data_IF_871156508732
#
_entry.id   IF_871156508732
#
_cell.length_a   1.000
_cell.length_b   1.000
_cell.length_c   1.000
_cell.angle_alpha   90.00
_cell.angle_beta   90.00
_cell.angle_gamma   90.00
#
_symmetry.space_group_name_H-M   'P 1'
#
loop_
_entity.id
_entity.type
_entity.pdbx_description
1 polymer ?
#
# COMPACT_ATOMS: atom_id res chain seq x y z
N UNK A 1 -2.03 27.65 4.51
CA UNK A 1 -3.14 26.31 3.92
C UNK A 1 -4.65 27.23 3.45
N UNK A 2 -5.21 26.84 2.25
CA UNK A 2 -6.22 27.26 1.93
C UNK A 2 -7.09 26.20 1.92
N UNK A 3 -8.20 26.64 2.94
CA UNK A 3 -9.19 25.68 3.57
C UNK A 3 -10.84 26.08 3.17
N UNK A 4 -11.91 25.34 3.07
CA UNK A 4 -13.16 25.76 2.65
C UNK A 4 -13.30 26.95 3.46
N UNK A 5 -13.06 27.14 4.58
CA UNK A 5 -13.59 27.93 5.69
C UNK A 5 -12.48 29.20 5.77
N UNK A 6 -11.19 29.36 5.53
CA UNK A 6 -10.39 29.89 5.69
C UNK A 6 -9.01 29.92 4.97
N UNK A 7 -8.22 30.81 5.52
CA UNK A 7 -6.90 30.71 5.45
C UNK A 7 -5.81 30.46 6.73
N UNK A 8 -5.16 29.58 6.63
CA UNK A 8 -4.40 29.01 8.13
C UNK A 8 -3.25 29.17 8.09
N UNK A 9 -2.29 29.57 8.93
CA UNK A 9 -0.28 29.04 9.01
C UNK A 9 -0.32 28.47 10.43
N UNK A 10 1.05 28.61 10.96
CA UNK A 10 1.10 28.04 11.93
C UNK A 10 0.67 28.81 13.09
N UNK A 11 0.36 30.22 12.78
CA UNK A 11 -0.44 30.88 14.25
C UNK A 11 -2.39 30.53 13.94
N UNK A 12 -2.44 29.79 13.16
CA UNK A 12 -3.82 30.08 12.71
C UNK A 12 -4.60 30.88 12.11
N UNK A 13 -4.61 32.19 11.90
CA UNK A 13 -5.25 33.14 11.40
C UNK A 13 -4.02 33.92 10.13
N UNK A 14 -4.13 34.56 9.37
CA UNK A 14 -3.52 35.30 8.56
C UNK A 14 -4.75 36.57 7.82
N UNK A 15 -3.82 37.77 8.30
CA UNK A 15 -4.69 39.02 8.30
C UNK A 15 -3.99 39.75 6.82
N UNK A 16 -4.84 39.16 6.04
CA UNK A 16 -5.15 39.54 4.53
C UNK A 16 -4.17 38.45 3.30
N UNK A 17 -4.85 37.23 3.28
CA UNK A 17 -4.40 36.33 2.77
C UNK A 17 -3.77 36.31 0.78
N UNK A 18 -2.76 35.97 0.51
CA UNK A 18 -3.09 36.33 -1.04
C UNK A 18 -3.93 35.31 -1.85
N UNK A 19 -4.14 34.60 -1.12
CA UNK A 19 -5.18 33.46 -1.49
C UNK A 19 -6.37 33.01 -1.29
N UNK A 20 -7.38 32.92 -1.90
CA UNK A 20 -8.65 32.23 -1.21
C UNK A 20 -9.41 31.07 -1.34
N UNK A 21 -9.97 30.36 -1.17
CA UNK A 21 -11.04 29.20 -1.52
C UNK A 21 -12.29 29.91 -2.32
N UNK A 22 -12.11 29.43 -3.56
CA UNK A 22 -13.19 29.56 -4.45
C UNK A 22 -13.85 28.13 -4.78
N UNK A 23 -15.07 28.10 -3.83
CA UNK A 23 -15.90 27.15 -3.89
C UNK A 23 -16.39 26.30 -5.19
N UNK A 24 -16.01 25.46 -5.65
CA UNK A 24 -16.21 24.57 -6.72
C UNK A 24 -16.98 23.70 -6.66
N UNK A 25 -17.77 23.49 -5.72
CA UNK A 25 -18.87 21.86 -5.38
C UNK A 25 -18.18 21.04 -5.23
N UNK A 26 -17.11 20.92 -4.74
CA UNK A 26 -15.94 19.59 -4.83
C UNK A 26 -16.39 18.73 -3.18
N UNK A 27 -16.71 17.75 -3.18
CA UNK A 27 -17.37 16.89 -2.48
C UNK A 27 -15.86 16.90 -1.17
N UNK A 28 -15.08 17.62 -0.91
CA UNK A 28 -14.08 17.66 0.02
C UNK A 28 -14.69 19.12 0.65
N UNK A 29 -15.00 19.85 0.35
CA UNK A 29 -16.11 21.42 0.72
C UNK A 29 -17.20 20.41 2.10
N UNK A 30 -17.71 19.79 1.51
CA UNK A 30 -18.78 19.31 2.31
C UNK A 30 -18.17 18.27 3.93
N UNK A 31 -16.94 17.87 3.88
CA UNK A 31 -15.96 16.88 4.18
C UNK A 31 -15.50 17.58 5.54
N UNK A 32 -15.08 19.20 5.23
CA UNK A 32 -13.96 19.94 6.02
C UNK A 32 -15.82 19.95 6.77
N UNK A 33 -14.76 19.86 8.36
CA UNK A 33 -15.62 20.08 9.86
C UNK A 33 -14.62 20.79 10.96
N UNK A 34 -13.69 21.46 10.52
CA UNK A 34 -13.15 21.93 11.25
C UNK A 34 -13.43 24.18 11.23
N UNK A 35 -14.33 24.47 12.26
CA UNK A 35 -14.76 25.91 12.30
C UNK A 35 -13.33 26.70 12.17
N UNK A 36 -12.61 27.69 11.84
CA UNK A 36 -11.70 28.59 11.68
C UNK A 36 -12.05 29.71 12.95
N UNK A 37 -13.12 29.81 12.02
CA UNK A 37 -13.66 31.76 13.05
C UNK A 37 -13.54 31.48 14.71
N UNK A 38 -13.78 30.08 14.68
CA UNK A 38 -13.47 30.37 16.41
C UNK A 38 -11.94 30.46 17.28
N UNK A 39 -11.28 30.82 16.34
CA UNK A 39 -9.72 30.82 16.71
C UNK A 39 -8.86 29.68 16.60
N UNK A 40 -7.66 29.68 17.40
CA UNK A 40 -6.60 28.43 16.78
C UNK A 40 -6.29 28.07 18.36
N UNK A 41 -7.17 28.50 19.48
CA UNK A 41 -6.66 27.70 21.06
C UNK A 41 -7.36 26.30 21.01
N UNK A 42 -6.92 25.69 21.66
CA UNK A 42 -7.03 24.09 21.51
C UNK A 42 -6.16 23.58 23.13
N UNK A 43 -6.60 22.57 23.84
CA UNK A 43 -6.24 21.94 24.62
C UNK A 43 -5.42 21.02 25.02
N UNK A 44 -3.92 21.49 24.83
CA UNK A 44 -2.71 20.96 24.78
C UNK A 44 -2.97 19.35 25.79
N UNK A 45 -3.60 19.32 26.81
CA UNK A 45 -3.91 18.29 27.99
C UNK A 45 -4.18 16.93 26.62
N UNK A 46 -5.39 17.56 26.20
CA UNK A 46 -6.46 16.67 25.26
C UNK A 46 -5.47 16.12 24.12
N UNK A 47 -4.93 17.28 23.50
CA UNK A 47 -3.71 16.31 22.59
C UNK A 47 -2.75 15.59 23.05
N UNK A 48 -2.14 15.80 24.31
CA UNK A 48 -1.10 14.47 24.32
C UNK A 48 -1.98 13.36 24.55
N UNK A 49 -3.42 13.71 25.80
CA UNK A 49 -3.62 12.27 25.92
C UNK A 49 -4.31 11.64 24.52
N UNK A 50 -4.80 12.08 23.60
CA UNK A 50 -5.34 11.38 22.24
C UNK A 50 -3.72 11.27 21.80
N UNK A 51 -3.20 11.31 21.06
CA UNK A 51 -1.40 10.74 20.76
C UNK A 51 -0.74 9.65 21.93
N UNK A 52 -1.40 10.26 22.67
CA UNK A 52 -0.46 8.75 23.52
C UNK A 52 -1.40 7.53 23.36
N UNK A 53 -2.63 7.94 23.21
CA UNK A 53 -3.78 6.55 23.26
C UNK A 53 -4.18 6.12 21.65
N UNK A 54 -4.03 6.82 20.91
CA UNK A 54 -3.69 6.36 19.42
C UNK A 54 -2.98 5.37 19.12
N UNK A 55 -1.59 5.50 18.82
CA UNK A 55 -1.03 4.38 18.36
C UNK A 55 -1.08 3.04 19.08
N UNK A 56 -1.84 3.13 20.69
CA UNK A 56 -1.53 1.85 20.93
C UNK A 56 -3.71 0.72 20.90
N UNK A 57 -4.06 2.07 19.84
CA UNK A 57 -5.45 1.28 19.35
C UNK A 57 -5.53 -0.09 19.12
N UNK A 58 -4.43 -0.48 18.41
CA UNK A 58 -3.70 -1.78 17.47
C UNK A 58 -2.59 -2.07 17.88
N UNK A 59 -2.12 -3.24 17.16
CA UNK A 59 -0.69 -3.69 16.73
C UNK A 59 -0.05 -2.50 16.13
N UNK A 60 1.32 -2.03 16.60
CA UNK A 60 2.01 -0.68 16.56
C UNK A 60 2.77 -1.12 15.03
N UNK A 61 3.14 -2.06 15.05
CA UNK A 61 3.98 -2.93 13.74
C UNK A 61 3.22 -2.44 12.56
N UNK A 62 1.57 -2.81 12.51
CA UNK A 62 0.73 -2.79 11.54
C UNK A 62 0.01 -1.28 11.21
N UNK A 63 0.03 -0.53 12.55
CA UNK A 63 -0.45 0.83 12.47
C UNK A 63 0.38 1.93 12.45
N UNK A 64 1.77 1.77 12.72
CA UNK A 64 2.74 2.69 12.56
C UNK A 64 2.97 3.39 10.96
N UNK A 65 2.63 2.62 10.27
CA UNK A 65 2.70 2.97 9.15
C UNK A 65 1.84 3.79 8.25
N UNK A 66 0.54 3.77 8.78
CA UNK A 66 -0.25 3.95 8.47
C UNK A 66 -0.14 5.65 9.22
N UNK A 67 -0.35 5.89 10.47
CA UNK A 67 0.13 6.89 11.39
C UNK A 67 1.03 7.62 10.87
N UNK A 68 2.23 6.99 10.48
CA UNK A 68 3.48 7.84 9.67
C UNK A 68 2.65 8.19 8.14
N UNK A 69 2.02 7.69 7.22
CA UNK A 69 2.11 8.02 5.93
C UNK A 69 0.83 8.98 6.25
N UNK A 70 0.05 9.01 7.48
CA UNK A 70 -1.12 10.03 7.42
C UNK A 70 -0.67 11.45 7.75
N UNK A 71 0.59 11.48 8.42
CA UNK A 71 1.01 12.71 9.22
C UNK A 71 1.78 13.30 8.28
N UNK A 72 3.18 12.24 7.65
CA UNK A 72 3.26 12.66 6.25
C UNK A 72 2.50 13.54 5.46
N UNK A 73 1.41 12.73 4.90
CA UNK A 73 0.48 13.36 3.98
C UNK A 73 0.07 14.64 4.12
N UNK A 74 0.13 15.20 5.37
CA UNK A 74 0.42 16.91 5.64
C UNK A 74 1.51 18.18 5.08
N UNK A 75 2.36 17.14 4.60
CA UNK A 75 3.68 18.21 4.74
C UNK A 75 3.89 17.41 2.60
N UNK A 76 2.71 16.72 1.74
CA UNK A 76 3.09 16.38 1.20
C UNK A 76 3.75 16.96 0.21
N UNK A 77 3.19 18.68 -0.48
CA UNK A 77 4.09 19.55 -0.58
C UNK A 77 5.87 19.86 -0.86
N UNK A 78 5.78 19.65 0.45
CA UNK A 78 7.23 19.62 0.75
C UNK A 78 8.17 18.60 0.55
N UNK A 79 7.60 17.09 0.28
CA UNK A 79 7.88 15.57 0.03
C UNK A 79 8.15 15.93 -1.34
N UNK A 80 7.12 16.48 -2.13
CA UNK A 80 7.12 16.61 -3.68
C UNK A 80 8.39 17.68 -4.18
N UNK A 81 8.62 18.31 -3.62
CA UNK A 81 9.79 19.40 -3.54
C UNK A 81 11.57 18.33 -3.85
N UNK A 82 10.92 17.20 -2.86
CA UNK A 82 12.31 16.26 -2.73
C UNK A 82 11.97 15.21 -3.62
N UNK A 83 10.68 14.28 -3.68
CA UNK A 83 10.82 13.13 -4.54
C UNK A 83 9.82 13.22 -5.56
N UNK A 84 9.76 12.78 -7.08
CA UNK A 84 9.10 13.43 -8.29
C UNK A 84 7.48 12.40 -8.24
N UNK A 85 7.66 11.54 -7.25
CA UNK A 85 6.48 10.24 -7.12
C UNK A 85 6.20 10.20 -5.29
N UNK A 86 4.93 10.18 -5.00
CA UNK A 86 4.62 9.85 -3.59
C UNK A 86 3.58 8.66 -3.45
N UNK A 87 4.24 7.64 -2.59
CA UNK A 87 3.04 6.08 -2.90
C UNK A 87 1.36 6.57 -2.45
N UNK A 88 0.91 5.90 -2.25
CA UNK A 88 -1.08 5.48 -2.08
C UNK A 88 -0.40 4.63 -0.39
N UNK A 89 -1.11 4.59 0.29
CA UNK A 89 -1.44 3.38 1.29
C UNK A 89 -2.66 2.83 1.40
N UNK A 90 -2.50 1.15 0.94
CA UNK A 90 -3.36 0.22 0.93
C UNK A 90 -3.30 -0.08 2.25
N UNK A 91 -4.67 -0.31 2.82
CA UNK A 91 -5.58 -0.70 4.30
C UNK A 91 -6.30 -1.67 3.97
N UNK A 92 -5.48 -3.33 4.18
CA UNK A 92 -6.51 -4.36 4.28
C UNK A 92 -7.10 -4.81 5.45
N UNK A 93 -8.36 -5.56 5.37
CA UNK A 93 -8.58 -5.93 6.73
C UNK A 93 -9.92 -6.56 6.38
N UNK A 94 -9.78 -8.19 7.04
CA UNK A 94 -11.97 -8.25 6.85
C UNK A 94 -12.81 -7.79 7.47
N UNK A 95 -14.01 -7.51 6.83
CA UNK A 95 -15.12 -6.95 7.78
C UNK A 95 -14.85 -7.27 9.44
N UNK A 96 -14.66 -6.20 10.07
CA UNK A 96 -15.18 -6.58 11.61
C UNK A 96 -13.89 -6.47 12.08
N UNK A 97 -12.96 -5.59 11.75
CA UNK A 97 -11.47 -5.99 12.07
C UNK A 97 -11.32 -4.07 12.96
N UNK A 98 -12.33 -3.66 12.45
CA UNK A 98 -12.44 -1.98 12.92
C UNK A 98 -11.77 -1.11 12.23
N UNK A 99 -11.31 -1.37 10.65
CA UNK A 99 -10.82 -0.91 9.79
C UNK A 99 -11.45 0.59 9.79
N UNK A 100 -12.62 0.47 9.43
CA UNK A 100 -13.19 1.69 8.93
C UNK A 100 -13.32 2.54 10.20
N UNK A 101 -13.49 2.06 11.54
CA UNK A 101 -13.47 3.02 12.76
C UNK A 101 -12.49 3.78 12.95
N UNK A 102 -10.92 2.93 12.73
CA UNK A 102 -9.76 3.85 13.01
C UNK A 102 -9.48 4.82 11.83
N UNK A 103 -9.64 4.76 10.61
CA UNK A 103 -9.53 5.46 9.61
C UNK A 103 -10.67 6.88 9.49
N UNK A 104 -12.01 6.51 10.30
CA UNK A 104 -12.80 7.62 10.73
C UNK A 104 -12.23 8.37 11.75
N UNK A 105 -11.80 8.05 12.69
CA UNK A 105 -10.68 8.84 13.53
C UNK A 105 -9.51 9.91 13.38
N UNK A 106 -8.51 8.88 12.53
CA UNK A 106 -7.67 9.43 11.91
C UNK A 106 -8.17 10.86 10.53
N UNK A 107 -9.03 10.37 10.21
CA UNK A 107 -9.69 11.83 9.54
C UNK A 107 -10.26 12.60 10.47
N UNK A 108 -10.78 12.69 11.51
CA UNK A 108 -11.13 13.48 12.29
C UNK A 108 -10.04 14.61 12.99
N UNK A 109 -9.15 13.98 13.56
CA UNK A 109 -7.65 14.15 14.11
C UNK A 109 -7.43 15.30 12.98
N UNK A 110 -7.90 15.27 11.73
CA UNK A 110 -7.05 16.45 11.13
C UNK A 110 -8.58 17.64 10.71
N UNK A 111 -9.40 17.16 11.20
CA UNK A 111 -10.46 18.18 11.00
C UNK A 111 -11.71 17.77 9.84
N UNK A 112 -11.57 16.49 9.40
CA UNK A 112 -12.85 16.31 8.17
C UNK A 112 -13.54 15.66 9.40
N UNK A 113 -14.89 14.94 8.47
CA UNK A 113 -16.45 14.83 8.88
C UNK A 113 -16.18 13.45 9.35
N UNK A 114 -15.38 12.77 9.32
CA UNK A 114 -14.69 10.93 9.56
C UNK A 114 -15.56 9.96 8.23
N UNK A 115 -16.15 10.45 7.46
CA UNK A 115 -16.90 9.78 6.06
C UNK A 115 -15.59 9.65 5.25
N UNK A 116 -16.05 8.17 4.65
CA UNK A 116 -14.71 7.82 3.37
C UNK A 116 -15.34 8.59 2.01
N UNK A 117 -14.54 8.65 0.87
CA UNK A 117 -15.49 8.23 -0.41
C UNK A 117 -15.45 6.77 -0.73
N UNK A 118 -16.41 6.45 -1.75
CA UNK A 118 -16.43 5.36 -1.89
C UNK A 118 -15.56 5.00 -3.20
N UNK A 119 -14.95 3.86 -3.39
CA UNK A 119 -14.15 3.21 -4.27
C UNK A 119 -15.05 3.23 -5.32
N UNK A 120 -15.96 3.18 -5.14
CA UNK A 120 -16.64 2.83 -6.27
C UNK A 120 -17.70 4.04 -7.17
N UNK A 121 -17.23 5.09 -6.51
CA UNK A 121 -18.00 6.34 -6.57
C UNK A 121 -17.60 6.50 -8.51
N UNK A 122 -18.54 7.70 -9.16
CA UNK A 122 -18.33 8.18 -10.85
C UNK A 122 -16.88 8.50 -10.96
N UNK A 123 -16.45 7.98 -12.23
CA UNK A 123 -15.50 8.79 -12.64
C UNK A 123 -14.91 10.74 -11.92
N UNK A 124 -16.11 11.07 -12.86
CA UNK A 124 -16.48 12.80 -12.09
C UNK A 124 -16.06 12.53 -11.03
N UNK A 125 -16.76 11.67 -9.67
CA UNK A 125 -16.15 12.15 -8.21
C UNK A 125 -14.89 12.36 -7.94
N UNK A 126 -14.29 10.70 -8.36
CA UNK A 126 -12.77 9.91 -7.89
C UNK A 126 -11.92 11.55 -8.35
N UNK A 127 -11.98 11.98 -9.91
CA UNK A 127 -11.00 12.71 -10.54
C UNK A 127 -11.14 14.14 -9.28
N UNK A 128 -12.88 14.72 -9.18
CA UNK A 128 -12.78 15.80 -8.56
C UNK A 128 -11.87 15.78 -6.77
N UNK A 129 -12.47 14.58 -6.32
CA UNK A 129 -11.65 14.31 -4.99
C UNK A 129 -10.30 14.24 -4.78
N UNK A 130 -9.72 13.67 -6.11
CA UNK A 130 -8.16 13.59 -5.93
C UNK A 130 -7.53 14.64 -6.37
N UNK A 131 -8.28 15.79 -6.81
CA UNK A 131 -7.72 17.06 -7.75
C UNK A 131 -8.08 18.11 -6.61
N UNK A 132 -9.02 17.79 -5.58
CA UNK A 132 -9.36 18.71 -4.37
C UNK A 132 -8.43 19.44 -3.06
N UNK A 133 -7.42 18.72 -3.19
CA UNK A 133 -5.90 18.82 -1.75
C UNK A 133 -5.18 18.62 -2.56
N UNK A 134 -3.80 19.03 -2.04
CA UNK A 134 -2.14 18.68 -2.39
C UNK A 134 -1.70 18.31 -1.05
N UNK A 135 -2.14 18.16 0.03
CA UNK A 135 -2.01 17.99 1.88
C UNK A 135 -2.79 17.10 2.42
N UNK A 136 -4.04 16.97 2.02
CA UNK A 136 -5.23 16.21 3.08
C UNK A 136 -5.23 14.69 2.27
N UNK A 137 -5.01 14.09 2.81
CA UNK A 137 -5.43 12.46 2.43
C UNK A 137 -6.56 12.15 1.83
N UNK A 138 -7.06 11.88 0.99
CA UNK A 138 -8.44 11.75 0.04
C UNK A 138 -8.28 9.67 0.66
N UNK A 139 -9.77 9.52 1.29
CA UNK A 139 -10.07 8.36 2.06
C UNK A 139 -10.79 7.81 1.20
N UNK A 140 -10.00 6.32 0.09
CA UNK A 140 -11.41 5.87 -0.71
C UNK A 140 -11.56 4.15 -0.03
N UNK A 141 -12.63 4.09 0.91
CA UNK A 141 -13.65 2.63 1.15
C UNK A 141 -14.08 1.84 0.21
N UNK A 142 -14.40 0.75 0.79
CA UNK A 142 -15.15 0.00 -0.09
C UNK A 142 -14.45 -0.83 -1.33
N UNK A 143 -13.27 -0.49 -1.07
CA UNK A 143 -12.47 -1.38 -2.39
C UNK A 143 -12.14 -3.00 -2.34
N UNK A 144 -13.24 -3.45 -3.65
CA UNK A 144 -13.52 -4.88 -3.68
C UNK A 144 -13.38 -5.08 -4.65
N UNK A 145 -12.42 -5.72 -5.63
CA UNK A 145 -12.71 -5.81 -6.81
C UNK A 145 -13.39 -7.09 -7.41
N UNK A 146 -13.59 -8.05 -6.70
CA UNK A 146 -14.45 -9.23 -7.15
C UNK A 146 -16.10 -8.86 -7.17
N UNK A 147 -16.15 -7.66 -6.69
CA UNK A 147 -17.63 -6.86 -6.10
C UNK A 147 -17.51 -5.84 -7.01
N UNK A 148 -16.72 -5.21 -7.82
CA UNK A 148 -16.26 -4.20 -9.26
C UNK A 148 -16.45 -4.45 -10.19
N UNK A 149 -16.71 -3.56 -10.88
CA UNK A 149 -16.87 -3.43 -12.80
C UNK A 149 -15.81 -3.65 -13.16
N UNK A 150 -15.01 -4.32 -13.78
CA UNK A 150 -13.88 -4.12 -14.45
C UNK A 150 -13.26 -2.32 -14.83
N UNK A 151 -14.25 -1.83 -15.26
CA UNK A 151 -13.90 -0.68 -15.72
C UNK A 151 -14.11 0.53 -14.42
N UNK A 152 -14.59 0.45 -13.47
CA UNK A 152 -14.37 0.80 -11.90
C UNK A 152 -13.26 0.72 -11.87
N UNK A 153 -12.47 -0.46 -11.41
CA UNK A 153 -11.27 -0.91 -11.18
C UNK A 153 -9.84 0.16 -11.98
N UNK A 154 -10.26 -0.69 -13.11
CA UNK A 154 -9.23 0.21 -14.59
C UNK A 154 -9.36 1.82 -14.34
N UNK A 155 -10.42 2.70 -13.99
CA UNK A 155 -10.69 4.02 -13.77
C UNK A 155 -9.80 4.58 -12.12
N UNK A 156 -10.11 3.71 -11.19
CA UNK A 156 -10.01 3.68 -9.56
C UNK A 156 -8.44 3.86 -10.17
N UNK A 157 -7.57 2.67 -10.85
CA UNK A 157 -6.20 2.40 -10.33
C UNK A 157 -5.21 3.14 -11.46
N UNK A 158 -6.03 3.72 -12.46
CA UNK A 158 -5.03 4.72 -13.86
C UNK A 158 -4.92 6.45 -12.30
N UNK A 159 -6.09 7.03 -11.80
CA UNK A 159 -6.46 8.02 -11.36
C UNK A 159 -5.56 7.75 -9.88
N UNK A 160 -5.51 6.90 -9.14
CA UNK A 160 -4.63 6.38 -7.88
C UNK A 160 -3.31 6.88 -8.72
N UNK A 161 -2.68 6.16 -9.78
CA UNK A 161 -1.54 6.38 -10.57
C UNK A 161 -0.95 7.66 -10.86
N UNK A 162 -2.18 8.40 -11.38
CA UNK A 162 -1.46 9.59 -11.54
C UNK A 162 -1.88 10.62 -10.06
N UNK A 163 -2.46 10.21 -9.30
CA UNK A 163 -1.75 11.09 -8.15
C UNK A 163 -0.60 10.47 -7.09
N UNK A 164 -0.35 9.42 -7.62
CA UNK A 164 1.35 9.36 -7.06
C UNK A 164 1.89 10.45 -8.35
N UNK A 165 1.86 10.63 -9.01
CA UNK A 165 3.02 11.42 -9.99
C UNK A 165 2.19 13.15 -10.47
N UNK A 166 1.32 13.43 -9.93
CA UNK A 166 0.74 14.76 -9.89
C UNK A 166 0.22 14.72 -11.46
N UNK A 167 -0.27 13.84 -11.96
CA UNK A 167 -0.74 13.56 -13.29
C UNK A 167 -2.05 14.21 -13.52
N UNK A 168 -2.17 15.06 -14.73
CA UNK A 168 -2.91 15.83 -15.25
C UNK A 168 -4.43 14.92 -15.87
N UNK A 169 -5.64 15.32 -15.71
CA UNK A 169 -6.98 14.70 -16.49
C UNK A 169 -7.62 15.71 -16.86
N UNK A 170 -8.34 15.33 -18.29
CA UNK A 170 -8.80 16.57 -18.75
C UNK A 170 -10.67 16.31 -19.17
N UNK A 171 -11.02 17.25 -18.78
CA UNK A 171 -12.69 17.13 -19.37
C UNK A 171 -13.16 18.20 -20.57
N UNK A 172 -13.19 17.73 -21.26
CA UNK A 172 -14.04 18.73 -22.45
C UNK A 172 -15.28 18.91 -21.44
N UNK A 173 -16.23 20.65 -21.76
CA UNK A 173 -17.37 21.23 -21.14
C UNK A 173 -17.97 21.52 -22.58
N UNK A 174 -19.44 21.80 -22.40
CA UNK A 174 -20.28 21.73 -23.41
C UNK A 174 -20.19 22.96 -24.27
N UNK A 175 -19.42 23.92 -24.04
CA UNK A 175 -18.62 25.04 -24.58
C UNK A 175 -17.81 24.53 -25.42
N UNK A 176 -16.84 23.24 -25.59
CA UNK A 176 -16.03 22.74 -26.21
C UNK A 176 -14.86 23.43 -25.79
N UNK A 177 -15.25 24.11 -24.54
CA UNK A 177 -13.81 24.41 -23.82
C UNK A 177 -13.10 23.03 -22.90
N UNK A 178 -12.20 22.90 -22.55
CA UNK A 178 -11.38 21.94 -21.76
C UNK A 178 -10.71 22.22 -20.28
N UNK A 179 -11.36 21.92 -18.92
CA UNK A 179 -10.93 21.95 -17.44
C UNK A 179 -9.88 20.76 -17.57
N UNK A 180 -8.85 21.64 -16.90
CA UNK A 180 -7.89 20.48 -16.29
C UNK A 180 -7.88 20.23 -14.88
N UNK A 181 -7.90 19.08 -14.37
CA UNK A 181 -7.83 18.84 -13.15
C UNK A 181 -6.74 18.29 -12.64
N UNK A 182 -5.87 18.91 -11.80
CA UNK A 182 -4.74 18.07 -11.14
C UNK A 182 -4.79 17.07 -10.69
N UNK A 183 -4.63 15.75 -10.71
CA UNK A 183 -4.23 14.81 -9.49
C UNK A 183 -3.50 15.00 -8.32
N UNK A 184 -3.44 15.35 -7.68
CA UNK A 184 -2.17 15.66 -6.62
C UNK A 184 -2.37 15.51 -5.19
N UNK A 185 -3.59 14.89 -4.53
CA UNK A 185 -4.04 14.45 -3.32
C UNK A 185 -3.24 13.24 -3.03
N UNK A 186 -2.79 12.88 -1.63
CA UNK A 186 -2.12 12.02 -0.65
C UNK A 186 -3.19 11.06 -0.91
N UNK A 187 -3.18 9.89 -1.24
CA UNK A 187 -4.41 8.74 -1.43
C UNK A 187 -4.32 7.60 -0.48
N UNK A 188 -5.28 7.43 0.51
CA UNK A 188 -5.56 6.24 1.08
C UNK A 188 -6.87 5.08 0.47
N UNK A 189 -6.44 4.42 0.07
CA UNK A 189 -7.37 3.17 -0.28
C UNK A 189 -7.68 2.10 0.84
N UNK A 190 -8.95 1.70 1.15
CA UNK A 190 -9.16 0.68 2.08
C UNK A 190 -9.94 -0.48 1.75
N UNK A 191 -10.07 -1.60 2.15
CA UNK A 191 -10.55 -2.84 1.30
C UNK A 191 -10.48 -4.22 1.88
N UNK A 192 -11.49 -5.38 1.48
CA UNK A 192 -11.65 -6.51 1.93
C UNK A 192 -9.73 -7.19 1.01
N UNK A 193 -10.11 -6.86 -0.26
CA UNK A 193 -8.79 -7.54 -0.97
C UNK A 193 -7.74 -6.85 -1.72
N UNK A 194 -6.64 -6.86 -2.28
CA UNK A 194 -5.68 -6.61 -2.58
C UNK A 194 -5.49 -5.73 -3.79
N UNK A 195 -4.99 -4.76 -3.98
CA UNK A 195 -4.88 -3.99 -5.43
C UNK A 195 -4.40 -4.65 -6.18
N UNK A 196 -4.97 -5.05 -7.08
CA UNK A 196 -4.53 -5.84 -8.09
C UNK A 196 -3.32 -5.12 -9.70
N UNK A 197 -2.51 -5.95 -9.54
CA UNK A 197 -0.91 -5.43 -10.69
C UNK A 197 -0.22 -4.97 -10.00
N UNK A 198 1.04 -6.10 -10.24
CA UNK A 198 2.41 -5.07 -9.78
C UNK A 198 2.42 -4.13 -9.95
N UNK A 199 2.58 -3.42 -10.34
CA UNK A 199 2.60 -2.02 -11.14
C UNK A 199 2.04 -1.08 -10.18
N UNK A 200 0.90 -1.17 -9.76
CA UNK A 200 0.06 -0.84 -8.51
C UNK A 200 0.55 -1.00 -6.98
N UNK A 201 0.59 -2.12 -7.01
CA UNK A 201 0.80 -2.90 -5.74
C UNK A 201 2.57 -2.03 -5.42
N UNK A 202 3.44 -1.77 -6.37
CA UNK A 202 4.79 -0.76 -6.25
C UNK A 202 4.40 0.05 -5.87
N UNK A 203 3.49 0.73 -6.06
CA UNK A 203 3.17 2.13 -5.78
C UNK A 203 2.16 2.04 -4.36
N UNK A 204 2.70 1.01 -3.49
CA UNK A 204 1.31 1.31 -2.18
C UNK A 204 2.44 0.76 -1.34
N UNK A 205 2.30 2.07 0.14
CA UNK A 205 2.30 0.85 1.43
C UNK A 205 0.90 0.03 1.46
N UNK A 206 1.41 -1.00 1.74
CA UNK A 206 0.33 -2.36 2.02
C UNK A 206 0.78 -2.75 3.47
N UNK A 207 -0.12 -2.57 4.22
CA UNK A 207 -0.38 -3.13 5.44
C UNK A 207 -1.97 -3.95 5.81
N UNK A 208 -1.96 -4.88 6.88
CA UNK A 208 -2.95 -5.43 7.18
C UNK A 208 -3.65 -5.18 8.60
N UNK A 209 -4.75 -4.64 8.66
CA UNK A 209 -5.00 -4.76 9.64
C UNK A 209 -6.08 -6.40 10.41
N UNK A 210 -5.33 -6.77 11.32
CA UNK A 210 -5.77 -7.90 12.07
C UNK A 210 -6.88 -7.92 12.91
N UNK A 211 -7.86 -8.91 12.81
CA UNK A 211 -8.73 -8.63 14.18
C UNK A 211 -7.80 -8.64 15.71
N UNK A 212 -8.19 -7.45 16.33
CA UNK A 212 -7.58 -7.36 17.48
C UNK A 212 -7.89 -8.66 18.50
N UNK A 213 -7.03 -9.36 19.36
CA UNK A 213 -7.21 -10.12 20.11
C UNK A 213 -7.97 -9.53 21.10
N UNK A 214 -8.97 -10.07 21.92
CA UNK A 214 -9.39 -10.03 23.09
C UNK A 214 -8.80 -9.64 24.15
N UNK A 215 -7.17 -9.06 23.49
CA UNK A 215 -6.39 -8.01 24.84
C UNK A 215 -7.25 -7.03 25.31
N UNK A 216 -7.44 -7.31 26.18
CA UNK A 216 -8.33 -5.76 26.94
C UNK A 216 -8.01 -4.47 27.18
N UNK A 217 -6.39 -4.09 26.72
CA UNK A 217 -5.59 -2.57 26.39
C UNK A 217 -5.90 -1.81 25.22
N UNK A 218 -5.80 -3.01 24.10
CA UNK A 218 -6.04 -2.73 22.64
C UNK A 218 -7.80 -2.15 22.74
N UNK A 219 -8.41 -2.16 23.24
CA UNK A 219 -9.85 -2.24 23.36
C UNK A 219 -10.12 -0.84 24.74
N UNK A 220 -9.65 -0.93 25.32
CA UNK A 220 -9.62 0.47 26.44
C UNK A 220 -8.83 1.27 25.92
N UNK A 221 -7.82 0.99 24.93
CA UNK A 221 -6.90 2.30 24.84
C UNK A 221 -8.24 3.46 23.36
N UNK A 222 -8.70 2.30 22.76
CA UNK A 222 -9.97 2.53 21.95
C UNK A 222 -11.17 3.41 22.71
N UNK A 223 -11.58 2.55 23.75
CA UNK A 223 -12.89 3.33 24.15
C UNK A 223 -12.39 4.46 24.64
N UNK A 224 -11.15 4.70 25.66
CA UNK A 224 -10.76 6.40 25.76
C UNK A 224 -10.47 7.06 24.69
N UNK A 225 -10.07 7.36 23.91
CA UNK A 225 -9.73 7.48 22.08
C UNK A 225 -11.38 8.00 21.93
N UNK A 226 -12.18 7.01 21.59
CA UNK A 226 -13.77 7.26 20.67
C UNK A 226 -14.79 7.65 21.67
N UNK A 227 -14.32 7.26 23.24
CA UNK A 227 -15.52 7.04 23.72
C UNK A 227 -16.13 5.47 23.96
N UNK A 228 -17.07 5.17 24.95
CA UNK A 228 -17.56 4.14 24.83
C UNK A 228 -17.45 2.77 25.86
N UNK A 229 -17.07 2.20 26.40
CA UNK A 229 -16.77 1.12 27.08
C UNK A 229 -15.80 -0.22 26.98
N UNK A 230 -15.10 -0.57 28.27
CA UNK A 230 -14.03 -1.61 28.01
C UNK A 230 -14.61 -2.36 29.87
N UNK A 231 -14.58 -3.93 29.39
CA UNK A 231 -14.28 -4.70 30.50
C UNK A 231 -13.01 -5.06 31.07
N UNK A 232 -13.20 -5.05 32.58
CA UNK A 232 -11.96 -5.38 33.24
C UNK A 232 -12.32 -6.39 34.64
N UNK A 233 -11.21 -7.21 35.45
CA UNK A 233 -11.83 -7.86 36.34
C UNK A 233 -12.91 -7.33 37.51
N UNK A 234 -12.56 -5.89 37.14
CA UNK A 234 -13.71 -4.63 38.51
C UNK A 234 -14.88 -4.28 37.77
N UNK A 235 -15.41 -5.05 36.33
CA UNK A 235 -16.34 -4.39 35.82
C UNK A 235 -16.40 -3.86 34.79
N UNK A 236 -17.52 -2.85 34.39
CA UNK A 236 -17.55 -2.28 33.22
C UNK A 236 -16.84 -0.91 33.20
N UNK A 237 -15.76 -0.34 32.67
CA UNK A 237 -15.59 1.02 33.07
C UNK A 237 -16.31 2.16 31.31
N UNK A 238 -16.64 3.02 31.72
CA UNK A 238 -17.28 3.78 30.49
C UNK A 238 -15.81 4.84 30.31
N UNK A 239 -16.19 5.68 29.52
CA UNK A 239 -15.06 6.62 28.88
C UNK A 239 -15.51 7.52 27.75
N UNK A 240 -15.62 8.63 28.02
CA UNK A 240 -16.15 9.95 27.14
C UNK A 240 -15.17 9.96 26.22
N UNK A 241 -14.90 9.72 24.86
CA UNK A 241 -13.94 10.22 24.02
C UNK A 241 -13.34 11.81 24.00
N UNK A 242 -12.12 11.63 23.75
CA UNK A 242 -11.52 12.98 23.31
C UNK A 242 -12.53 13.89 21.73
N UNK A 243 -11.80 14.89 22.52
CA UNK A 243 -12.52 15.97 21.06
C UNK A 243 -11.25 16.12 20.06
N UNK A 244 -11.71 15.59 19.15
CA UNK A 244 -10.85 15.36 18.17
C UNK A 244 -10.34 16.87 17.15
N UNK A 245 -11.39 17.80 17.79
CA UNK A 245 -11.07 19.41 16.76
C UNK A 245 -9.88 20.11 17.66
N UNK A 246 -9.43 19.56 18.73
CA UNK A 246 -8.26 19.59 19.45
C UNK A 246 -6.72 19.87 19.14
N UNK A 247 -7.03 18.93 18.43
CA UNK A 247 -6.15 17.49 17.84
C UNK A 247 -6.24 18.43 16.14
N UNK A 248 -7.30 18.33 15.99
CA UNK A 248 -7.48 18.63 14.34
C UNK A 248 -6.43 20.43 14.18
N UNK A 249 -6.96 21.39 15.63
CA UNK A 249 -6.17 22.58 15.76
C UNK A 249 -4.73 22.72 16.13
N UNK A 250 -4.18 22.16 16.73
CA UNK A 250 -3.49 21.69 16.54
C UNK A 250 -2.31 20.91 15.86
N UNK A 251 -2.29 19.80 15.13
CA UNK A 251 -1.61 19.57 14.08
C UNK A 251 -1.37 20.30 12.94
N UNK A 252 -2.52 20.53 12.55
CA UNK A 252 -2.03 21.43 11.44
C UNK A 252 -1.09 23.15 11.44
N UNK A 253 -1.13 24.05 12.83
CA UNK A 253 -0.33 25.05 12.99
C UNK A 253 0.99 23.95 13.15
N UNK A 254 1.11 22.88 13.87
CA UNK A 254 2.23 22.34 13.67
C UNK A 254 2.98 22.00 12.50
N UNK A 255 2.06 21.16 11.44
CA UNK A 255 2.60 20.90 10.19
C UNK A 255 2.72 22.19 9.49
N UNK A 256 1.90 23.64 9.55
CA UNK A 256 2.40 24.34 8.53
C UNK A 256 3.70 24.93 9.26
N UNK A 257 4.39 25.03 10.87
CA UNK A 257 5.37 25.56 10.93
C UNK A 257 6.66 24.79 10.63
N UNK A 258 6.32 23.57 10.24
CA UNK A 258 7.63 22.59 9.61
C UNK A 258 8.99 23.07 9.19
N UNK A 259 9.89 23.68 9.75
CA UNK A 259 11.17 24.27 8.59
C UNK A 259 11.78 23.27 8.69
N UNK A 260 12.63 23.64 8.05
CA UNK A 260 13.85 22.83 7.48
C UNK A 260 13.79 21.64 7.46
N UNK A 261 12.51 21.08 6.64
CA UNK A 261 12.19 19.88 5.77
C UNK A 261 13.03 18.98 4.64
N UNK A 262 13.80 19.68 4.20
CA UNK A 262 14.59 19.59 3.24
C UNK A 262 15.86 18.57 4.05
N UNK A 263 16.15 19.12 5.45
CA UNK A 263 17.26 18.06 6.43
C UNK A 263 16.59 16.92 6.83
N UNK A 264 15.77 17.25 7.65
CA UNK A 264 14.60 16.06 8.31
C UNK A 264 13.89 14.73 7.35
N UNK A 265 14.31 15.16 6.08
CA UNK A 265 14.16 14.47 5.09
C UNK A 265 15.07 13.57 4.51
N UNK A 266 16.26 13.93 4.27
CA UNK A 266 17.31 13.51 4.35
C UNK A 266 18.08 12.57 5.61
N UNK A 267 17.27 13.26 6.82
CA UNK A 267 18.32 12.25 7.42
C UNK A 267 17.40 10.91 7.73
N UNK A 268 15.95 10.84 7.77
CA UNK A 268 15.13 10.11 8.09
C UNK A 268 15.20 8.70 6.64
N UNK A 269 15.56 9.58 5.41
CA UNK A 269 16.48 8.72 4.46
C UNK A 269 17.59 7.81 4.77
N UNK A 270 18.69 8.51 5.39
CA UNK A 270 19.79 7.70 5.78
C UNK A 270 19.30 6.59 7.11
N UNK A 271 18.38 7.09 7.81
CA UNK A 271 17.86 6.29 8.38
C UNK A 271 17.18 4.90 8.24
N UNK A 272 16.48 5.44 7.17
CA UNK A 272 15.78 4.03 6.19
C UNK A 272 16.88 3.33 5.52
N UNK A 273 18.16 3.93 4.70
CA UNK A 273 19.20 3.12 4.37
C UNK A 273 20.08 2.33 5.56
N UNK A 274 20.04 2.78 6.78
CA UNK A 274 20.86 1.58 7.57
C UNK A 274 19.81 0.67 8.51
N UNK A 275 18.74 0.85 8.46
CA UNK A 275 17.97 -0.29 8.89
C UNK A 275 17.98 -1.36 7.20
N UNK A 276 17.95 -0.66 6.09
CA UNK A 276 17.86 -1.77 5.07
C UNK A 276 19.30 -2.69 5.21
N UNK A 277 20.01 -1.43 5.58
CA UNK A 277 21.31 -2.26 5.54
C UNK A 277 21.87 -3.16 6.57
N UNK A 278 21.58 -2.87 7.76
CA UNK A 278 21.56 -3.72 8.88
C UNK A 278 20.62 -5.31 8.87
N UNK A 279 19.37 -5.12 8.19
CA UNK A 279 18.69 -6.51 8.36
C UNK A 279 18.87 -7.12 6.39
N UNK A 280 19.66 -6.97 6.05
CA UNK A 280 19.81 -7.21 4.39
C UNK A 280 18.68 -7.15 3.47
N UNK A 281 18.18 -6.11 3.61
CA UNK A 281 17.13 -5.79 2.55
C UNK A 281 17.39 -5.35 1.34
N UNK A 282 17.46 -6.61 0.28
CA UNK A 282 17.87 -5.36 -0.89
C UNK A 282 16.72 -5.52 -2.11
N UNK A 283 16.92 -4.42 -2.92
CA UNK A 283 15.96 -4.45 -3.67
C UNK A 283 15.07 -3.42 -3.39
N UNK A 284 15.06 -2.42 -3.25
CA UNK A 284 13.98 -1.25 -2.82
C UNK A 284 14.11 -0.70 -3.83
N UNK A 285 12.92 -0.46 -4.74
CA UNK A 285 13.07 0.72 -5.52
C UNK A 285 13.02 2.03 -5.16
N UNK A 286 12.98 3.12 -6.30
CA UNK A 286 12.88 4.77 -5.34
C UNK A 286 11.55 4.49 -4.71
N UNK A 287 10.61 4.42 -5.33
CA UNK A 287 9.17 4.68 -4.70
C UNK A 287 9.11 4.42 -3.63
N UNK A 288 9.38 2.88 -3.79
CA UNK A 288 9.45 2.50 -2.34
C UNK A 288 10.27 2.74 -0.98
N UNK A 289 11.54 3.27 -1.38
CA UNK A 289 12.24 3.93 -0.71
C UNK A 289 11.44 4.82 0.07
N UNK A 290 10.91 6.26 -0.87
CA UNK A 290 10.16 7.27 -0.25
C UNK A 290 8.77 6.67 0.04
N UNK A 291 8.82 5.58 0.00
CA UNK A 291 7.34 5.26 1.51
C UNK A 291 7.97 4.84 2.42
N UNK A 292 9.06 3.77 2.50
CA UNK A 292 9.37 3.86 3.70
C UNK A 292 9.97 5.12 4.36
N UNK A 293 10.81 6.54 3.42
CA UNK A 293 11.09 7.61 4.29
C UNK A 293 9.77 8.50 4.69
N UNK A 294 8.84 7.91 4.43
CA UNK A 294 7.63 8.52 4.42
C UNK A 294 6.84 8.36 6.00
N UNK A 295 7.20 6.87 6.08
CA UNK A 295 7.14 6.31 7.17
C UNK A 295 7.49 7.01 8.37
N UNK A 296 8.81 7.04 8.22
CA UNK A 296 10.02 7.36 9.36
C UNK A 296 9.41 8.63 9.54
N UNK A 297 9.11 10.01 8.51
CA UNK A 297 8.94 11.44 8.97
C UNK A 297 7.67 11.43 9.30
N UNK A 298 7.00 10.75 9.04
CA UNK A 298 5.36 11.03 9.74
C UNK A 298 5.50 10.63 11.32
N UNK A 299 6.33 9.16 11.29
CA UNK A 299 6.03 8.59 12.47
C UNK A 299 7.11 9.85 13.39
N UNK A 300 8.36 10.22 12.91
CA UNK A 300 8.73 11.43 13.49
C UNK A 300 8.13 12.70 14.18
N UNK A 301 7.63 12.96 12.91
CA UNK A 301 6.64 14.32 13.41
C UNK A 301 5.71 13.98 14.04
N UNK A 302 4.96 12.67 14.59
CA UNK A 302 3.92 12.33 15.51
C UNK A 302 4.32 12.43 17.00
N UNK A 303 5.82 11.60 16.92
CA UNK A 303 6.32 12.16 18.30
C UNK A 303 6.85 13.18 19.01
N UNK A 304 7.84 14.11 18.27
CA UNK A 304 7.70 15.34 18.07
C UNK A 304 6.61 16.54 18.29
N UNK A 305 5.86 15.69 17.91
CA UNK A 305 4.09 16.78 17.97
C UNK A 305 3.59 16.31 19.35
N UNK A 306 3.86 15.22 19.84
CA UNK A 306 3.48 14.45 20.96
C UNK A 306 4.07 15.28 22.51
N UNK A 307 5.52 15.41 21.84
CA UNK A 307 6.29 16.01 22.51
C UNK A 307 6.57 17.23 23.03
N UNK A 308 5.66 18.57 21.78
CA UNK A 308 5.18 19.66 22.01
C UNK A 308 4.18 19.75 22.87
N UNK A 309 3.15 18.75 22.95
CA UNK A 309 2.30 19.08 23.84
C UNK A 309 2.41 18.25 24.86
N UNK A 310 3.38 17.67 25.80
CA UNK A 310 3.50 17.33 26.67
C UNK A 310 3.24 15.53 26.87
N UNK A 311 3.09 15.37 25.75
CA UNK A 311 2.90 13.26 25.73
C UNK A 311 4.40 13.03 26.49
N UNK A 312 4.27 11.50 27.16
CA UNK A 312 4.91 11.03 27.57
C UNK A 312 4.90 9.64 27.40
N UNK A 313 4.00 9.35 26.50
CA UNK A 313 3.71 7.76 26.25
C UNK A 313 4.18 7.63 24.39
N UNK A 314 5.06 7.72 24.17
CA UNK A 314 5.20 7.95 22.53
C UNK A 314 5.58 6.69 21.90
N UNK A 315 5.30 6.06 20.81
CA UNK A 315 6.05 5.24 20.12
C UNK A 315 7.39 5.39 20.30
N UNK A 316 8.56 4.19 20.55
CA UNK A 316 9.83 4.36 20.35
C UNK A 316 10.27 4.19 19.04
N UNK A 317 11.84 4.70 19.20
CA UNK A 317 12.69 3.70 17.73
C UNK A 317 12.65 2.62 17.61
N UNK A 318 12.41 1.69 18.38
CA UNK A 318 12.33 0.64 17.86
C UNK A 318 10.89 -0.10 17.34
N UNK A 319 9.60 0.30 17.67
CA UNK A 319 8.31 0.56 17.16
C UNK A 319 8.61 0.75 15.87
N UNK A 320 9.02 2.22 15.57
CA UNK A 320 8.77 2.51 14.26
C UNK A 320 9.70 1.95 13.47
N UNK A 321 11.24 0.83 14.04
CA UNK A 321 11.88 0.49 13.37
C UNK A 321 10.95 -0.99 12.65
N UNK A 322 10.80 -1.76 13.71
CA UNK A 322 9.47 -2.65 14.12
C UNK A 322 8.67 -2.42 12.39
N UNK A 323 7.91 -1.46 12.86
CA UNK A 323 6.87 -1.15 11.53
C UNK A 323 7.58 -0.87 9.81
N UNK A 324 8.82 0.01 9.69
CA UNK A 324 9.36 -0.04 8.92
C UNK A 324 9.61 -1.67 8.25
N UNK A 325 10.57 -2.45 9.17
CA UNK A 325 10.67 -3.68 8.83
C UNK A 325 9.58 -4.46 7.94
N UNK A 326 8.51 -4.59 8.52
CA UNK A 326 7.14 -5.06 8.45
C UNK A 326 6.20 -4.65 6.73
N UNK A 327 6.96 -3.55 6.49
CA UNK A 327 6.75 -3.03 5.35
C UNK A 327 7.66 -3.24 3.97
N UNK A 328 9.23 -3.05 4.50
CA UNK A 328 10.33 -3.05 3.78
C UNK A 328 10.40 -4.88 3.88
N UNK A 329 10.16 -5.85 4.55
CA UNK A 329 10.28 -7.39 3.81
C UNK A 329 9.24 -7.30 3.05
N UNK A 330 7.82 -6.57 2.85
CA UNK A 330 6.98 -7.11 1.50
C UNK A 330 7.40 -6.59 0.34
N UNK A 331 8.74 -5.20 0.28
CA UNK A 331 8.71 -4.56 -0.74
C UNK A 331 10.05 -5.09 -1.29
N UNK A 332 10.92 -5.61 -0.18
CA UNK A 332 12.14 -6.47 -0.63
C UNK A 332 12.42 -7.13 -1.87
N UNK A 333 13.72 -7.51 -2.41
CA UNK A 333 14.03 -8.55 -3.46
C UNK A 333 13.49 -10.03 -2.82
N UNK A 334 13.95 -10.35 -1.71
CA UNK A 334 13.41 -11.50 -1.07
C UNK A 334 11.88 -12.31 -0.86
N UNK A 335 11.16 -11.11 -0.89
CA UNK A 335 9.40 -11.73 -1.08
C UNK A 335 9.22 -11.22 -2.83
N UNK A 336 9.69 -10.59 -3.89
CA UNK A 336 9.77 -10.60 -4.82
C UNK A 336 9.75 -12.24 -5.60
N UNK A 337 11.02 -12.97 -5.33
CA UNK A 337 11.67 -13.88 -5.59
C UNK A 337 10.54 -15.03 -5.02
N UNK A 338 10.40 -14.60 -4.19
CA UNK A 338 9.40 -16.02 -3.15
C UNK A 338 7.92 -16.33 -3.86
N UNK A 339 7.50 -15.02 -4.44
CA UNK A 339 6.19 -15.14 -5.76
C UNK A 339 6.79 -15.61 -6.69
N UNK A 340 7.76 -15.18 -7.68
CA UNK A 340 8.11 -15.98 -8.43
C UNK A 340 8.39 -17.46 -8.12
N UNK A 341 9.09 -17.92 -7.21
CA UNK A 341 9.07 -18.93 -6.63
C UNK A 341 8.20 -19.91 -6.33
N UNK A 342 7.04 -19.57 -5.86
CA UNK A 342 5.68 -19.88 -5.55
C UNK A 342 4.98 -20.27 -6.78
N UNK A 343 4.86 -19.26 -7.55
CA UNK A 343 4.46 -19.54 -9.39
C UNK A 343 5.06 -20.22 -9.90
N UNK A 344 6.49 -20.51 -9.78
CA UNK A 344 7.29 -21.63 -10.36
C UNK A 344 6.84 -22.86 -10.23
N UNK A 345 7.03 -23.01 -8.79
CA UNK A 345 6.24 -24.31 -8.08
C UNK A 345 4.89 -24.84 -8.81
N UNK A 346 4.27 -24.25 -8.53
CA UNK A 346 2.57 -24.09 -9.01
C UNK A 346 2.51 -24.66 -10.46
N UNK A 347 3.66 -23.80 -11.63
CA UNK A 347 3.93 -24.02 -12.82
C UNK A 347 3.77 -25.60 -13.21
N UNK A 348 4.94 -26.67 -12.15
CA UNK A 348 5.20 -27.63 -11.82
C UNK A 348 3.79 -28.39 -11.63
N UNK A 349 3.42 -28.11 -10.64
CA UNK A 349 2.05 -28.88 -10.26
C UNK A 349 1.23 -29.06 -11.75
N UNK A 350 0.81 -27.36 -12.10
CA UNK A 350 -0.69 -27.47 -12.79
C UNK A 350 0.20 -28.31 -14.33
N UNK A 351 1.37 -28.49 -15.16
CA UNK A 351 1.77 -29.36 -15.76
C UNK A 351 2.05 -31.05 -15.38
N UNK A 352 1.81 -31.62 -14.16
CA UNK A 352 1.93 -32.98 -13.67
C UNK A 352 -0.08 -33.01 -13.74
N UNK A 353 -0.58 -32.01 -13.32
CA UNK A 353 -2.03 -32.32 -13.63
C UNK A 353 -2.72 -31.80 -14.85
N UNK A 354 -1.82 -31.78 -15.92
CA UNK A 354 -2.56 -31.77 -17.65
C UNK A 354 -3.05 -30.43 -17.59
N UNK A 355 -2.79 -29.26 -16.90
CA UNK A 355 -3.07 -27.43 -17.02
C UNK A 355 -2.35 -26.97 -18.44
N UNK A 356 -1.27 -27.81 -18.67
CA UNK A 356 -0.45 -26.98 -19.30
C UNK A 356 0.34 -28.21 -20.78
N UNK A 357 0.21 -27.95 -21.78
CA UNK A 357 0.20 -28.91 -22.52
C UNK A 357 1.95 -28.70 -23.44
N UNK A 358 2.57 -29.82 -23.65
CA UNK A 358 3.94 -30.05 -24.14
C UNK A 358 3.98 -29.26 -25.78
N UNK A 359 4.79 -28.53 -26.58
CA UNK A 359 5.09 -28.34 -27.50
C UNK A 359 4.98 -29.57 -28.20
N UNK A 360 4.48 -29.41 -29.36
CA UNK A 360 3.65 -30.60 -30.50
C UNK A 360 4.63 -30.59 -31.56
N UNK A 361 5.55 -31.90 -31.27
CA UNK A 361 6.48 -31.88 -32.87
C UNK A 361 5.85 -31.62 -33.99
N UNK A 362 4.86 -32.48 -34.23
CA UNK A 362 4.04 -31.52 -35.52
C UNK A 362 3.58 -30.30 -35.97
N UNK A 363 2.81 -30.27 -34.64
CA UNK A 363 2.32 -28.45 -34.96
C UNK A 363 3.28 -27.68 -33.91
N UNK A 364 4.14 -27.03 -35.08
CA UNK A 364 4.93 -25.50 -34.59
C UNK A 364 4.18 -24.24 -33.69
N UNK A 365 2.49 -24.71 -33.39
CA UNK A 365 1.81 -23.54 -32.54
C UNK A 365 0.94 -24.00 -32.16
N UNK A 366 1.09 -25.14 -31.43
CA UNK A 366 0.65 -25.85 -30.39
C UNK A 366 0.82 -25.80 -29.14
N UNK A 367 1.01 -25.86 -28.02
CA UNK A 367 1.70 -26.28 -26.14
C UNK A 367 1.75 -25.15 -25.94
N UNK A 368 2.44 -25.15 -24.60
CA UNK A 368 2.69 -24.17 -23.78
C UNK A 368 3.90 -24.40 -23.18
N UNK A 369 4.13 -25.17 -22.86
CA UNK A 369 5.45 -25.54 -22.35
C UNK A 369 6.97 -26.59 -23.57
N UNK A 370 8.15 -26.61 -23.46
CA UNK A 370 9.09 -27.34 -23.62
C UNK A 370 9.57 -27.51 -22.76
N UNK A 371 10.65 -28.52 -22.79
CA UNK A 371 11.88 -28.77 -21.84
C UNK A 371 13.09 -29.14 -22.91
N UNK A 372 14.17 -28.03 -23.27
CA UNK A 372 15.25 -28.35 -23.77
C UNK A 372 16.37 -28.79 -23.21
N UNK A 373 17.23 -29.75 -23.89
CA UNK A 373 18.15 -30.45 -23.23
C UNK A 373 17.95 -31.13 -22.36
N UNK A 374 16.73 -31.61 -21.92
CA UNK A 374 16.06 -32.82 -21.45
C UNK A 374 17.14 -33.76 -20.71
N UNK A 375 17.32 -34.32 -19.03
CA UNK A 375 18.18 -35.08 -18.95
C UNK A 375 19.43 -34.71 -18.74
N UNK A 376 19.90 -33.59 -18.89
CA UNK A 376 21.17 -32.84 -19.19
C UNK A 376 21.45 -31.86 -18.04
N UNK A 377 22.65 -31.16 -18.04
CA UNK A 377 23.12 -30.45 -16.65
C UNK A 377 22.85 -29.22 -16.84
N UNK A 378 21.97 -28.73 -17.93
CA UNK A 378 21.88 -27.26 -18.86
C UNK A 378 20.18 -27.39 -18.86
N UNK A 379 19.98 -28.32 -18.28
CA UNK A 379 18.50 -28.60 -18.51
C UNK A 379 17.32 -27.53 -18.18
N UNK A 380 16.32 -26.87 -19.19
CA UNK A 380 16.15 -25.84 -19.07
C UNK A 380 13.95 -26.39 -19.35
N UNK A 381 13.18 -25.44 -18.36
CA UNK A 381 12.06 -25.27 -19.27
C UNK A 381 11.76 -24.05 -19.40
N UNK A 382 10.87 -24.17 -20.65
CA UNK A 382 10.53 -23.05 -21.52
C UNK A 382 9.25 -22.78 -21.65
N UNK A 383 8.55 -21.76 -20.86
CA UNK A 383 7.26 -21.51 -21.15
C UNK A 383 6.96 -20.36 -21.30
N UNK A 384 5.20 -20.72 -22.15
CA UNK A 384 4.77 -19.19 -22.30
C UNK A 384 3.82 -18.98 -21.50
N UNK A 385 4.70 -17.25 -20.76
CA UNK A 385 4.24 -16.96 -19.15
C UNK A 385 3.13 -16.76 -19.52
N UNK A 386 2.30 -16.19 -20.14
CA UNK A 386 1.29 -15.86 -20.51
C UNK A 386 -0.04 -16.77 -20.01
N UNK A 387 0.23 -18.19 -21.10
CA UNK A 387 -0.45 -19.09 -20.87
C UNK A 387 -0.26 -19.98 -19.68
N UNK A 388 1.08 -20.16 -19.22
CA UNK A 388 0.91 -20.64 -17.92
C UNK A 388 0.74 -19.91 -16.46
N UNK A 389 0.54 -18.60 -16.89
CA UNK A 389 -0.03 -17.70 -15.62
C UNK A 389 -1.91 -18.16 -15.84
N UNK A 390 -2.07 -18.43 -17.30
CA UNK A 390 -3.45 -18.43 -17.02
C UNK A 390 -3.93 -20.12 -16.48
N UNK A 391 -3.28 -21.01 -17.12
CA UNK A 391 -2.86 -22.33 -16.80
C UNK A 391 -3.00 -22.63 -15.13
N UNK A 392 -1.62 -22.25 -14.48
CA UNK A 392 -1.96 -22.15 -12.84
C UNK A 392 -2.83 -21.23 -12.19
N UNK A 393 -3.35 -20.07 -12.90
CA UNK A 393 -4.58 -19.34 -12.19
C UNK A 393 -6.22 -20.15 -11.87
N UNK A 394 -6.28 -21.10 -13.15
CA UNK A 394 -7.06 -22.17 -13.36
C UNK A 394 -7.05 -23.33 -12.42
N UNK A 395 -5.49 -23.68 -12.37
CA UNK A 395 -5.33 -24.96 -11.57
C UNK A 395 -5.33 -24.35 -9.90
N UNK A 396 -4.82 -23.33 -9.36
CA UNK A 396 -5.46 -23.18 -7.99
C UNK A 396 -6.63 -22.76 -7.62
N UNK A 397 -7.55 -22.11 -8.66
CA UNK A 397 -9.03 -22.17 -8.25
C UNK A 397 -9.94 -23.39 -8.25
N UNK A 398 -9.43 -24.47 -9.18
CA UNK A 398 -10.17 -25.99 -9.53
C UNK A 398 -9.52 -26.50 -8.40
N UNK A 399 -8.42 -26.69 -8.01
CA UNK A 399 -7.94 -27.46 -6.77
C UNK A 399 -8.21 -26.35 -5.22
N UNK A 400 -8.67 -25.40 -4.89
CA UNK A 400 -9.21 -24.87 -3.48
C UNK A 400 -8.29 -24.37 -3.39
N UNK A 401 -6.92 -23.80 -3.93
CA UNK A 401 -5.91 -23.81 -2.91
C UNK A 401 -5.66 -22.36 -2.14
N UNK A 402 -6.30 -22.80 -0.95
CA UNK A 402 -6.74 -21.44 -0.10
C UNK A 402 -4.99 -20.81 0.35
N UNK A 403 -4.61 -19.69 0.05
CA UNK A 403 -3.77 -19.21 0.84
C UNK A 403 -2.31 -18.53 -0.33
N UNK A 404 -2.46 -19.43 -1.21
CA UNK A 404 -1.59 -18.89 -2.64
C UNK A 404 -1.94 -17.47 -3.13
N UNK A 405 -0.80 -16.66 -3.24
CA UNK A 405 -0.85 -15.45 -3.63
C UNK A 405 -0.04 -15.31 -5.16
N UNK A 406 -1.10 -15.44 -5.91
CA UNK A 406 -0.59 -15.13 -6.89
C UNK A 406 -0.84 -14.26 -7.54
N UNK A 407 0.27 -13.23 -8.68
CA UNK A 407 0.08 -12.10 -8.96
C UNK A 407 -0.74 -11.94 -10.04
N UNK A 408 -1.59 -10.76 -10.62
CA UNK A 408 -3.03 -10.71 -11.43
C UNK A 408 -2.75 -11.05 -12.90
N UNK A 409 -0.99 -10.81 -12.93
CA UNK A 409 -0.66 -10.40 -14.85
C UNK A 409 0.56 -11.55 -14.63
N UNK A 410 0.44 -11.82 -16.06
CA UNK A 410 1.79 -12.70 -16.16
C UNK A 410 3.09 -11.29 -16.94
N UNK A 411 3.01 -10.52 -17.00
CA UNK A 411 3.45 -9.11 -16.73
C UNK A 411 4.26 -9.13 -15.64
N UNK A 412 3.35 -8.95 -14.32
CA UNK A 412 4.24 -8.73 -13.07
C UNK A 412 5.66 -9.60 -12.91
N UNK A 413 4.78 -10.89 -13.42
CA UNK A 413 6.41 -12.10 -13.14
C UNK A 413 7.30 -11.99 -14.03
N UNK A 414 6.90 -11.07 -15.02
CA UNK A 414 7.63 -10.95 -15.96
C UNK A 414 8.98 -10.32 -15.89
N UNK A 415 8.79 -8.88 -14.95
CA UNK A 415 9.33 -7.56 -14.43
C UNK A 415 10.09 -8.13 -13.53
N UNK A 416 9.01 -9.57 -12.52
CA UNK A 416 10.13 -9.91 -11.32
C UNK A 416 11.24 -11.09 -12.08
N UNK A 417 11.17 -11.69 -12.81
CA UNK A 417 11.67 -12.50 -13.66
C UNK A 417 13.07 -11.56 -13.85
N UNK A 418 13.21 -10.13 -14.29
CA UNK A 418 13.93 -10.03 -14.98
C UNK A 418 14.76 -9.46 -13.60
N UNK A 419 14.52 -9.68 -12.15
CA UNK A 419 15.18 -8.61 -11.10
C UNK A 419 16.37 -9.82 -10.68
N UNK A 420 17.20 -10.47 -12.14
CA UNK A 420 17.94 -11.67 -11.97
C UNK A 420 17.51 -12.56 -10.64
N UNK A 421 16.66 -13.23 -10.64
CA UNK A 421 16.36 -14.45 -10.45
C UNK A 421 17.23 -15.73 -10.86
N UNK A 422 18.69 -16.04 -9.77
CA UNK A 422 19.37 -17.24 -10.58
C UNK A 422 18.92 -18.58 -10.80
N UNK A 423 17.68 -18.86 -10.88
CA UNK A 423 17.55 -20.17 -11.84
C UNK A 423 16.40 -19.58 -12.99
N UNK A 424 16.51 -18.07 -13.31
CA UNK A 424 16.00 -17.94 -14.44
C UNK A 424 17.07 -17.20 -15.01
N UNK A 425 17.69 -18.24 -16.37
CA UNK A 425 18.38 -17.15 -16.75
C UNK A 425 18.24 -16.77 -18.42
N UNK A 426 17.00 -16.66 -18.41
CA UNK A 426 16.44 -15.61 -19.91
C UNK A 426 14.58 -15.10 -18.96
N UNK A 427 14.50 -14.36 -19.24
CA UNK A 427 13.21 -13.81 -18.91
C UNK A 427 12.31 -13.99 -20.81
N UNK A 428 12.63 -14.00 -21.22
CA UNK A 428 12.43 -13.93 -22.52
C UNK A 428 13.61 -14.36 -23.88
N UNK A 429 13.54 -15.29 -24.08
CA UNK A 429 14.18 -16.28 -25.06
C UNK A 429 13.05 -16.42 -26.35
N UNK A 430 14.00 -16.78 -27.50
CA UNK A 430 13.45 -17.39 -28.99
C UNK A 430 13.65 -18.55 -28.31
N UNK A 431 12.20 -19.42 -28.64
CA UNK A 431 12.20 -20.62 -28.67
C UNK A 431 11.41 -21.08 -30.15
N UNK A 432 11.89 -21.92 -31.01
CA UNK A 432 11.40 -22.41 -32.01
C UNK A 432 9.56 -23.21 -31.38
N UNK A 433 9.17 -22.85 -32.44
CA UNK A 433 7.57 -23.57 -31.86
C UNK A 433 6.29 -22.56 -30.85
N UNK A 434 7.55 -22.35 -29.91
CA UNK A 434 6.47 -21.51 -29.02
C UNK A 434 6.86 -20.03 -28.67
N UNK A 435 7.79 -19.90 -29.62
CA UNK A 435 7.73 -17.98 -30.00
C UNK A 435 9.24 -17.48 -28.62
N UNK A 436 8.74 -16.04 -27.74
CA UNK A 436 9.42 -15.83 -26.81
C UNK A 436 8.65 -16.35 -25.18
N UNK A 437 9.83 -17.40 -25.01
CA UNK A 437 9.41 -17.67 -23.70
C UNK A 437 10.44 -17.29 -22.23
N UNK A 438 9.58 -17.75 -21.16
CA UNK A 438 10.77 -17.78 -19.90
C UNK A 438 11.30 -19.09 -20.20
N UNK A 439 12.79 -19.02 -19.90
CA UNK A 439 13.39 -19.90 -19.47
C UNK A 439 14.17 -20.31 -17.82
N UNK A 440 13.12 -21.29 -17.72
CA UNK A 440 14.34 -21.43 -16.23
C UNK A 440 14.70 -23.11 -16.32
N UNK A 441 15.91 -22.93 -15.90
CA UNK A 441 16.47 -23.77 -15.21
C UNK A 441 16.46 -24.80 -14.36
N UNK A 442 16.26 -25.83 -14.41
CA UNK A 442 15.32 -27.14 -14.02
C UNK A 442 15.92 -27.51 -12.59
N UNK A 443 17.03 -27.58 -12.52
CA UNK A 443 17.89 -28.36 -11.42
C UNK A 443 18.15 -26.96 -10.36
N UNK A 444 18.69 -25.97 -10.80
CA UNK A 444 18.80 -24.29 -9.86
C UNK A 444 17.36 -24.89 -9.25
N UNK A 445 16.16 -24.61 -9.78
CA UNK A 445 14.82 -24.42 -9.24
C UNK A 445 14.72 -25.33 -8.47
N UNK A 446 14.84 -26.58 -8.47
CA UNK A 446 14.60 -27.51 -7.43
C UNK A 446 15.61 -27.43 -6.17
N UNK A 447 16.79 -26.74 -6.23
CA UNK A 447 17.90 -26.93 -5.26
C UNK A 447 17.16 -25.24 -4.68
N UNK A 448 16.78 -24.51 -5.46
CA UNK A 448 15.99 -23.55 -4.21
C UNK A 448 14.16 -22.64 -4.30
N UNK A 449 13.86 -23.55 -4.82
CA UNK A 449 12.44 -23.34 -4.61
C UNK A 449 11.41 -24.75 -4.08
N UNK A 450 10.92 -23.89 -3.26
CA UNK A 450 9.99 -24.75 -2.21
C UNK A 450 9.10 -25.63 -2.79
N UNK A 451 9.15 -26.90 -2.90
CA UNK A 451 8.11 -27.36 -3.95
C UNK A 451 7.92 -27.57 -5.85
N UNK A 452 8.95 -26.99 -6.07
CA UNK A 452 9.45 -27.09 -7.12
C UNK A 452 9.80 -28.76 -7.41
N UNK A 453 9.60 -29.55 -8.03
CA UNK A 453 9.99 -30.94 -8.05
C UNK A 453 10.05 -31.27 -9.86
N UNK A 454 11.34 -31.58 -10.34
CA UNK A 454 11.75 -31.89 -11.46
C UNK A 454 11.07 -32.83 -12.73
N UNK A 455 10.47 -33.91 -11.49
CA UNK A 455 9.96 -35.09 -11.73
C UNK A 455 8.32 -34.83 -12.36
N UNK A 456 7.77 -33.73 -11.99
CA UNK A 456 6.31 -33.07 -12.04
C UNK A 456 6.65 -32.84 -13.69
N UNK A 457 7.64 -32.64 -14.71
CA UNK A 457 7.98 -31.41 -15.63
C UNK A 457 7.86 -32.82 -16.40
N UNK A 458 9.10 -33.49 -16.24
CA UNK A 458 9.63 -34.99 -16.98
C UNK A 458 9.36 -36.19 -16.32
N UNK A 459 8.18 -36.80 -16.42
CA UNK A 459 8.31 -38.50 -16.12
C UNK A 459 9.21 -38.93 -16.28
N UNK A 460 10.42 -39.93 -15.48
CA UNK A 460 10.91 -41.23 -15.89
C UNK A 460 12.34 -40.46 -16.40
N UNK A 461 13.04 -41.26 -15.54
CA UNK A 461 13.46 -42.45 -14.55
C UNK A 461 14.36 -42.06 -13.17
N UNK A 462 13.36 -42.27 -11.96
CA UNK A 462 14.09 -42.38 -10.38
C UNK A 462 14.06 -43.82 -10.08
N UNK A 463 13.78 -44.75 -11.15
CA UNK A 463 14.09 -46.40 -10.62
C UNK A 463 15.07 -46.98 -11.19
N UNK A 464 16.06 -46.49 -10.90
CA UNK A 464 17.28 -47.07 -11.41
C UNK A 464 18.83 -46.37 -10.43
N UNK A 465 18.76 -47.01 -9.00
CA UNK A 465 19.57 -47.07 -8.34
C UNK A 465 19.38 -48.05 -6.91
N UNK A 466 19.20 -49.03 -7.47
CA UNK A 466 19.03 -50.82 -5.79
C UNK A 466 19.87 -51.76 -6.98
N UNK A 467 20.75 -52.22 -7.76
CA UNK A 467 21.32 -53.63 -7.67
C UNK A 467 22.49 -53.25 -7.61
#
# INVERSE_FOLDING_TARGET
>A
MVTPEGVINDEWELDDPEHSFVPRQQAIEDKWNLEIDEGGDYDSEEVANIVETLWKTRDSERFLPVIGYWYASLLTPKIREQEEEIPLVHILGDTGVGKTATLKMLYKLIGMDGNPYSARDTKFALMSALSSTNNVPIWLDEYKPSDMKKYEIDTLQDFLRKATQVGDETRGNADQTVTRYKLEAPAVLSGEESIQGSAEQRRAIRTQFRKVSEEDEYQQQWAQLSGGSYQTDGGVNYCTGYDTNEHAKAVWQFALGVEDFESKWRDAKDTIFGILERNQIMGIENLELTALTMIQVGCNMYVEFGEAHGAEDLPTQSDIEDAILYIAFQMGQGNRTSHVGEFIALVADAIEADYLDPLDEYDNNSGDYTVVKKNKPDEKLRIKLEKAHHAVSKYVNDHNLNGVDLLDDYKDYRKRMKDDVEYIPSHSQGTPGLGRCVSIDTHLAEEVVDGFERGKIVPEVYYATDE
#
